data_IF_332050310936
#
_entry.id   IF_332050310936
#
_cell.length_a   1.000
_cell.length_b   1.000
_cell.length_c   1.000
_cell.angle_alpha   90.00
_cell.angle_beta   90.00
_cell.angle_gamma   90.00
#
_symmetry.space_group_name_H-M   'P 1'
#
loop_
_entity.id
_entity.type
_entity.pdbx_description
1 polymer ?
#
# COMPACT_ATOMS: atom_id res chain seq x y z
N UNK A 1 -10.74 54.12 51.02
CA UNK A 1 -9.55 54.44 50.23
C UNK A 1 -8.80 52.98 49.91
N UNK A 2 -8.32 51.94 51.43
CA UNK A 2 -7.25 51.04 51.30
C UNK A 2 -8.17 49.46 50.88
N UNK A 3 -9.27 49.65 50.94
CA UNK A 3 -10.40 48.29 50.69
C UNK A 3 -10.22 48.14 49.09
N UNK A 4 -10.40 48.69 48.17
CA UNK A 4 -11.01 48.78 46.62
C UNK A 4 -8.79 49.26 46.19
N UNK A 5 -8.09 49.28 46.60
CA UNK A 5 -6.70 48.70 46.24
C UNK A 5 -6.81 47.47 46.42
N UNK A 6 -6.79 46.70 47.26
CA UNK A 6 -6.66 45.74 47.31
C UNK A 6 -7.28 44.86 46.63
N UNK A 7 -8.82 44.96 46.75
CA UNK A 7 -9.70 44.26 45.48
C UNK A 7 -9.62 44.50 43.85
N UNK A 8 -9.07 45.33 43.68
CA UNK A 8 -8.39 45.68 42.54
C UNK A 8 -7.16 44.89 41.83
N UNK A 9 -6.08 44.48 43.35
CA UNK A 9 -4.80 43.76 43.51
C UNK A 9 -5.26 42.32 43.27
N UNK A 10 -6.16 42.11 43.73
CA UNK A 10 -6.63 40.49 43.84
C UNK A 10 -7.74 39.68 42.52
N UNK A 11 -8.30 40.75 42.00
CA UNK A 11 -9.13 40.61 40.79
C UNK A 11 -7.87 40.67 39.65
N UNK A 12 -6.81 41.53 39.48
CA UNK A 12 -6.01 41.70 38.63
C UNK A 12 -5.15 40.19 38.81
N UNK A 13 -4.71 39.55 40.00
CA UNK A 13 -4.03 38.15 40.27
C UNK A 13 -4.94 37.56 39.61
N UNK A 14 -6.40 37.10 39.89
CA UNK A 14 -7.29 36.54 39.69
C UNK A 14 -7.47 36.53 38.29
N UNK A 15 -7.22 37.09 37.44
CA UNK A 15 -7.70 37.36 35.80
C UNK A 15 -6.53 37.04 34.84
N UNK A 16 -4.93 37.22 36.12
CA UNK A 16 -3.88 36.73 35.19
C UNK A 16 -3.66 34.82 35.62
N UNK A 17 -4.31 34.72 36.38
CA UNK A 17 -4.11 33.19 36.72
C UNK A 17 -5.23 32.50 35.48
N UNK A 18 -6.40 32.73 35.40
CA UNK A 18 -7.45 32.30 34.53
C UNK A 18 -7.09 32.40 33.20
N UNK A 19 -6.04 33.72 32.55
CA UNK A 19 -5.88 33.96 31.20
C UNK A 19 -4.82 32.78 30.83
N UNK A 20 -3.50 32.48 31.79
CA UNK A 20 -2.72 31.48 31.64
C UNK A 20 -3.49 30.55 31.73
N UNK A 21 -4.13 30.00 32.23
CA UNK A 21 -4.86 27.99 32.41
C UNK A 21 -5.42 28.51 30.66
N UNK A 22 -6.33 29.50 30.11
CA UNK A 22 -6.91 29.23 29.02
C UNK A 22 -5.66 29.42 28.26
N UNK A 23 -4.57 30.02 27.99
CA UNK A 23 -3.56 29.53 27.51
C UNK A 23 -2.91 27.95 27.21
N UNK A 24 -2.59 27.91 28.57
CA UNK A 24 -1.86 26.38 28.82
C UNK A 24 -2.92 25.34 28.23
N UNK A 25 -3.96 25.64 28.32
CA UNK A 25 -5.33 24.67 27.68
C UNK A 25 -5.42 24.74 26.26
N UNK A 26 -5.41 25.67 25.81
CA UNK A 26 -5.33 25.96 24.37
C UNK A 26 -4.00 25.92 23.15
N UNK A 27 -2.86 25.71 23.85
CA UNK A 27 -1.66 25.13 23.49
C UNK A 27 -1.96 23.63 23.68
N UNK A 28 -2.78 22.87 24.20
CA UNK A 28 -2.96 21.62 24.12
C UNK A 28 -3.56 20.74 23.37
N UNK A 29 -4.72 21.79 22.58
CA UNK A 29 -5.77 21.62 21.90
C UNK A 29 -4.50 21.88 19.98
N UNK A 30 -4.01 22.53 20.22
CA UNK A 30 -2.87 22.83 18.72
C UNK A 30 -2.08 21.73 18.76
N UNK A 31 -1.43 20.98 19.80
CA UNK A 31 -1.19 19.57 19.60
C UNK A 31 -1.82 18.70 19.01
N UNK A 32 -2.95 18.35 18.81
CA UNK A 32 -4.21 17.75 17.91
C UNK A 32 -4.29 17.77 16.52
N UNK A 33 -3.55 18.52 15.56
CA UNK A 33 -3.08 18.43 13.81
C UNK A 33 -2.00 17.67 14.48
N UNK A 34 -1.85 16.46 14.42
CA UNK A 34 -1.14 15.53 14.32
C UNK A 34 -0.34 15.70 13.32
N UNK A 35 0.61 15.42 12.72
CA UNK A 35 1.92 15.14 11.99
C UNK A 35 1.15 14.22 11.33
N UNK A 36 0.62 13.87 10.48
CA UNK A 36 0.23 12.61 9.53
C UNK A 36 1.53 12.90 8.91
N UNK A 37 2.73 12.43 9.28
CA UNK A 37 4.22 11.50 8.88
C UNK A 37 3.56 10.18 7.98
N UNK A 38 3.29 10.53 6.87
CA UNK A 38 2.93 9.21 6.76
C UNK A 38 4.20 8.59 6.08
N UNK A 39 4.83 8.06 6.42
CA UNK A 39 5.93 6.79 6.13
C UNK A 39 5.77 6.09 5.73
N UNK A 40 5.60 5.42 4.46
CA UNK A 40 5.65 4.29 3.70
C UNK A 40 6.52 3.68 4.12
N UNK A 41 5.55 3.16 4.56
CA UNK A 41 6.54 1.50 4.90
C UNK A 41 7.35 0.94 3.09
N UNK A 42 7.65 0.49 3.06
CA UNK A 42 8.74 0.17 1.82
C UNK A 42 8.13 -1.54 1.83
N UNK A 43 6.97 -2.13 0.80
CA UNK A 43 6.24 -2.92 1.40
C UNK A 43 6.59 -4.40 0.68
N UNK A 44 7.75 -3.88 -0.54
CA UNK A 44 8.69 -4.67 -1.26
C UNK A 44 10.61 -4.43 -1.04
N UNK A 45 11.37 -5.41 -1.02
CA UNK A 45 12.79 -4.60 -1.77
C UNK A 45 12.96 -5.27 -3.21
N UNK A 46 14.26 -4.74 -3.47
CA UNK A 46 14.15 -5.06 -4.93
C UNK A 46 16.05 -5.25 -4.84
N UNK A 47 16.74 -6.61 -5.13
CA UNK A 47 18.18 -6.62 -4.93
C UNK A 47 18.71 -5.87 -5.66
N UNK A 48 18.62 -5.03 -6.56
CA UNK A 48 19.15 -4.18 -7.84
C UNK A 48 18.72 -2.81 -7.62
N UNK A 49 19.33 -1.29 -7.74
CA UNK A 49 19.22 -0.07 -8.03
C UNK A 49 19.03 0.05 -9.73
N UNK A 50 20.58 -0.50 -9.90
CA UNK A 50 20.83 -1.03 -11.23
C UNK A 50 21.29 -2.33 -11.78
N UNK A 51 20.62 -2.14 -13.15
CA UNK A 51 21.83 -3.38 -13.69
C UNK A 51 22.49 -2.89 -14.82
N UNK A 52 23.87 -3.52 -14.84
CA UNK A 52 24.96 -2.63 -15.49
C UNK A 52 24.97 -4.08 -16.44
N UNK A 53 24.84 -3.79 -17.73
CA UNK A 53 25.40 -5.04 -19.32
C UNK A 53 26.70 -4.39 -19.44
N UNK A 54 27.32 -3.64 -18.99
CA UNK A 54 28.58 -3.15 -18.97
C UNK A 54 28.57 -2.62 -20.70
N UNK A 55 29.78 -2.70 -21.20
CA UNK A 55 30.04 -3.31 -22.62
C UNK A 55 29.49 -4.42 -23.49
N UNK A 56 28.54 -4.03 -24.60
CA UNK A 56 27.89 -5.35 -25.36
C UNK A 56 28.77 -4.62 -26.79
N UNK A 57 28.41 -5.83 -27.10
CA UNK A 57 28.87 -6.34 -28.77
C UNK A 57 27.17 -6.61 -29.71
N UNK A 58 27.33 -5.34 -30.87
CA UNK A 58 25.95 -5.54 -31.55
C UNK A 58 25.65 -7.30 -32.20
N UNK A 59 24.61 -7.79 -31.82
CA UNK A 59 23.89 -9.09 -31.81
C UNK A 59 24.64 -10.07 -30.70
N UNK A 60 24.84 -9.61 -29.83
CA UNK A 60 25.10 -10.00 -28.41
C UNK A 60 23.73 -10.74 -27.94
N UNK A 61 23.44 -11.90 -27.01
CA UNK A 61 22.31 -11.86 -26.02
C UNK A 61 23.30 -12.04 -24.48
N UNK A 62 22.95 -11.06 -23.76
CA UNK A 62 23.70 -10.52 -22.49
C UNK A 62 22.02 -11.02 -21.56
N UNK A 63 22.37 -11.71 -20.46
CA UNK A 63 20.98 -12.01 -19.45
C UNK A 63 21.51 -11.35 -17.93
N UNK A 64 21.03 -10.45 -17.49
CA UNK A 64 20.74 -10.41 -15.96
C UNK A 64 19.51 -10.96 -15.27
N UNK A 65 19.83 -10.41 -14.06
CA UNK A 65 18.55 -10.88 -13.06
C UNK A 65 18.85 -9.77 -12.15
N UNK A 66 17.27 -10.18 -11.36
CA UNK A 66 16.65 -9.15 -10.25
C UNK A 66 15.96 -10.04 -9.48
N UNK A 67 15.49 -9.88 -8.18
CA UNK A 67 14.48 -9.98 -7.19
C UNK A 67 13.68 -8.97 -6.90
N UNK A 68 11.99 -9.44 -6.64
CA UNK A 68 11.24 -8.34 -5.77
C UNK A 68 10.77 -9.02 -4.63
N UNK A 69 10.78 -8.65 -3.38
CA UNK A 69 11.44 -9.72 -1.90
C UNK A 69 10.07 -9.11 -1.02
N UNK A 70 9.38 -9.79 -0.74
CA UNK A 70 8.93 -9.26 0.40
C UNK A 70 9.09 -8.98 1.72
N UNK A 71 9.22 -7.29 2.21
CA UNK A 71 9.48 -6.65 3.03
C UNK A 71 8.95 -7.89 4.75
N UNK A 72 10.14 -8.15 5.41
CA UNK A 72 9.91 -8.97 6.32
C UNK A 72 8.02 -8.76 7.57
N UNK A 73 8.12 -7.35 7.31
CA UNK A 73 6.93 -6.81 8.31
C UNK A 73 5.91 -6.48 7.55
N UNK A 74 5.63 -7.50 5.97
CA UNK A 74 4.62 -7.44 5.66
C UNK A 74 3.87 -8.83 5.25
N UNK A 75 3.11 -9.28 4.65
CA UNK A 75 2.50 -10.68 4.66
C UNK A 75 2.04 -10.76 3.16
N UNK A 76 1.58 -9.69 2.52
CA UNK A 76 1.25 -9.73 1.03
C UNK A 76 1.77 -8.01 0.22
N UNK A 77 2.07 -8.59 -1.12
CA UNK A 77 2.51 -7.30 -1.81
C UNK A 77 2.02 -7.82 -3.20
N UNK A 78 0.66 -7.18 -4.04
CA UNK A 78 0.98 -7.46 -4.86
C UNK A 78 1.75 -6.28 -6.27
N UNK A 79 2.42 -6.40 -7.08
CA UNK A 79 2.83 -5.37 -8.06
C UNK A 79 2.78 -5.30 -9.46
N UNK A 80 3.31 -4.70 -10.02
CA UNK A 80 3.40 -4.69 -11.58
C UNK A 80 4.48 -4.17 -11.94
N UNK A 81 5.43 -3.99 -12.99
CA UNK A 81 6.73 -3.69 -13.70
C UNK A 81 6.61 -2.60 -15.07
N UNK A 82 6.67 -1.73 -14.79
CA UNK A 82 6.99 -1.16 -16.44
C UNK A 82 8.48 -0.52 -16.92
N UNK A 83 8.34 -0.37 -18.00
CA UNK A 83 9.70 0.07 -18.63
C UNK A 83 9.65 1.25 -19.57
N UNK A 84 9.99 2.43 -18.90
CA UNK A 84 10.63 3.52 -19.30
C UNK A 84 11.80 3.91 -20.11
N UNK A 85 11.61 5.07 -20.66
CA UNK A 85 12.80 5.86 -21.91
C UNK A 85 13.85 6.57 -20.50
N UNK A 86 14.92 6.64 -20.44
CA UNK A 86 16.02 7.52 -19.46
C UNK A 86 16.23 8.61 -20.32
N UNK A 87 15.88 9.83 -19.88
CA UNK A 87 16.03 11.33 -20.23
C UNK A 87 17.68 11.21 -20.46
N UNK A 88 17.85 11.98 -22.06
CA UNK A 88 18.94 11.76 -22.25
C UNK A 88 19.87 10.52 -22.91
N UNK A 89 19.58 9.13 -22.52
CA UNK A 89 20.26 8.17 -23.41
C UNK A 89 19.29 7.76 -24.54
N UNK A 90 19.90 6.34 -25.17
CA UNK A 90 19.49 6.28 -26.19
C UNK A 90 18.04 5.17 -25.53
N UNK A 91 16.88 4.71 -26.26
CA UNK A 91 15.99 3.79 -25.69
C UNK A 91 16.64 2.61 -25.57
N UNK A 92 16.39 2.19 -24.30
CA UNK A 92 17.42 0.56 -24.36
C UNK A 92 15.51 -0.83 -24.43
N UNK A 93 15.07 0.19 -23.91
CA UNK A 93 13.45 -0.76 -23.09
C UNK A 93 13.13 -1.89 -24.35
N UNK A 94 12.97 -1.67 -25.49
CA UNK A 94 12.38 -2.17 -27.02
C UNK A 94 13.22 -3.36 -26.94
N UNK A 95 14.51 -3.65 -26.40
CA UNK A 95 15.73 -4.66 -26.78
C UNK A 95 16.04 -5.15 -25.16
N UNK A 96 14.79 -4.99 -24.33
CA UNK A 96 14.66 -6.00 -23.05
C UNK A 96 13.51 -7.04 -22.91
N UNK A 97 13.87 -8.02 -23.04
CA UNK A 97 12.44 -9.02 -22.50
C UNK A 97 12.70 -9.20 -20.95
N UNK A 98 11.82 -9.42 -20.34
CA UNK A 98 11.67 -9.29 -18.51
C UNK A 98 10.73 -10.53 -18.72
N UNK A 99 11.42 -12.06 -17.63
CA UNK A 99 10.66 -12.95 -17.72
C UNK A 99 10.97 -13.52 -16.64
N UNK A 100 9.78 -13.86 -15.94
CA UNK A 100 9.87 -14.18 -14.50
C UNK A 100 10.23 -15.92 -14.82
N UNK A 101 11.16 -16.37 -13.72
CA UNK A 101 11.68 -17.30 -13.84
C UNK A 101 11.99 -18.02 -12.46
N UNK A 102 10.65 -17.96 -11.92
CA UNK A 102 10.55 -18.41 -10.23
C UNK A 102 11.04 -20.28 -10.31
N UNK A 103 10.66 -20.50 -9.49
CA UNK A 103 10.67 -22.28 -9.52
C UNK A 103 9.68 -23.13 -8.02
N UNK A 104 8.66 -23.46 -8.06
CA UNK A 104 8.10 -23.51 -8.99
C UNK A 104 7.49 -22.33 -10.08
N UNK A 105 7.28 -23.26 -11.25
CA UNK A 105 6.49 -21.64 -12.00
C UNK A 105 5.68 -21.35 -12.05
N UNK A 106 5.30 -19.79 -11.32
CA UNK A 106 4.23 -19.25 -10.80
C UNK A 106 3.48 -18.30 -12.15
N UNK A 107 2.07 -18.09 -12.29
CA UNK A 107 1.73 -17.24 -12.77
C UNK A 107 2.41 -15.70 -12.98
N UNK A 108 3.23 -15.60 -12.65
CA UNK A 108 3.47 -13.78 -12.32
C UNK A 108 4.12 -13.11 -14.14
N UNK A 109 3.58 -12.33 -14.30
CA UNK A 109 3.17 -10.99 -15.18
C UNK A 109 4.49 -10.03 -14.90
N UNK A 110 4.31 -9.38 -15.91
CA UNK A 110 4.54 -7.79 -15.81
C UNK A 110 3.69 -7.15 -15.29
N UNK A 111 2.69 -7.08 -15.45
CA UNK A 111 1.13 -6.24 -15.07
C UNK A 111 0.86 -6.84 -14.02
N UNK A 112 1.08 -8.17 -13.19
CA UNK A 112 0.45 -8.02 -11.98
C UNK A 112 1.30 -9.23 -11.69
N UNK A 113 2.04 -9.75 -10.40
CA UNK A 113 2.98 -10.66 -9.81
C UNK A 113 2.63 -10.36 -8.84
N UNK A 114 2.65 -11.15 -7.43
CA UNK A 114 2.38 -11.34 -6.37
C UNK A 114 3.72 -12.15 -5.11
N UNK A 115 3.67 -11.21 -4.13
CA UNK A 115 4.89 -11.65 -2.90
C UNK A 115 4.26 -12.17 -1.23
N UNK A 116 4.29 -13.42 -1.11
CA UNK A 116 3.08 -13.93 -0.10
C UNK A 116 4.45 -14.16 1.35
N UNK A 117 4.15 -14.23 2.80
CA UNK A 117 4.99 -14.60 3.38
C UNK A 117 5.39 -16.19 3.44
N UNK A 118 4.59 -17.16 2.31
CA UNK A 118 5.04 -18.61 1.85
C UNK A 118 5.91 -18.38 0.33
N UNK A 119 5.79 -17.38 0.09
CA UNK A 119 6.49 -17.29 -1.10
C UNK A 119 7.08 -15.57 -1.53
N UNK A 120 8.18 -15.87 -0.63
CA UNK A 120 7.93 -14.05 -0.44
C UNK A 120 9.09 -13.51 -1.41
N UNK A 121 9.50 -13.94 -2.20
CA UNK A 121 10.57 -13.44 -3.39
C UNK A 121 10.74 -13.87 -4.83
N UNK A 122 10.25 -12.99 -6.05
CA UNK A 122 10.25 -13.46 -7.34
C UNK A 122 11.30 -13.17 -7.77
N UNK A 123 12.28 -14.09 -8.65
CA UNK A 123 13.23 -13.71 -9.65
C UNK A 123 12.87 -13.72 -10.62
N UNK A 124 13.50 -12.78 -11.52
CA UNK A 124 13.33 -11.91 -12.78
C UNK A 124 14.64 -12.19 -13.15
N UNK A 125 14.63 -12.38 -15.02
CA UNK A 125 15.28 -12.41 -15.65
C UNK A 125 15.24 -11.38 -16.58
N UNK A 126 16.29 -10.08 -16.73
CA UNK A 126 16.37 -9.25 -17.58
C UNK A 126 17.19 -9.93 -18.95
N UNK A 127 16.83 -10.33 -20.09
CA UNK A 127 17.72 -10.36 -21.26
C UNK A 127 17.57 -9.09 -22.15
N UNK A 128 18.79 -8.92 -22.38
CA UNK A 128 19.17 -8.06 -23.51
C UNK A 128 19.65 -8.35 -24.62
N UNK A 129 18.44 -8.34 -25.65
CA UNK A 129 19.04 -8.50 -27.02
C UNK A 129 19.94 -7.27 -27.76
N UNK A 130 21.18 -7.19 -27.62
CA UNK A 130 21.67 -6.01 -28.71
C UNK A 130 21.60 -6.17 -29.86
N UNK A 131 21.33 -4.75 -30.10
CA UNK A 131 20.48 -4.48 -31.74
C UNK A 131 22.20 -4.60 -32.67
N UNK A 132 21.93 -4.64 -33.88
CA UNK A 132 22.85 -4.35 -34.59
C UNK A 132 23.12 -2.91 -35.38
N UNK A 133 24.24 -2.73 -35.57
CA UNK A 133 24.38 -1.16 -35.95
C UNK A 133 24.66 -1.43 -36.99
N UNK A 134 23.74 -0.68 -37.98
CA UNK A 134 23.71 0.06 -39.43
C UNK A 134 25.36 0.36 -40.05
N UNK A 135 25.50 -0.67 -40.93
CA UNK A 135 26.84 -0.86 -41.38
C UNK A 135 27.56 -1.70 -40.78
N UNK A 136 26.96 -2.41 -39.48
CA UNK A 136 28.20 -3.66 -38.70
C UNK A 136 27.40 -4.71 -38.48
N UNK A 137 26.30 -5.07 -39.49
CA UNK A 137 25.49 -6.16 -39.19
C UNK A 137 26.11 -7.49 -39.55
N UNK A 138 26.05 -8.46 -38.36
CA UNK A 138 26.45 -9.64 -39.02
C UNK A 138 25.86 -10.25 -40.08
N UNK A 139 26.73 -11.56 -40.64
CA UNK A 139 25.66 -12.17 -42.08
C UNK A 139 24.09 -13.03 -41.69
N UNK A 140 24.07 -12.90 -40.28
CA UNK A 140 23.31 -14.08 -39.78
C UNK A 140 22.53 -13.41 -38.70
N UNK A 141 22.21 -12.00 -38.46
CA UNK A 141 21.38 -11.50 -37.46
C UNK A 141 20.23 -11.56 -37.99
N UNK A 142 19.64 -11.74 -36.69
CA UNK A 142 18.05 -11.99 -36.49
C UNK A 142 17.50 -10.75 -35.28
N UNK A 143 17.72 -9.53 -35.45
CA UNK A 143 17.13 -8.36 -34.49
C UNK A 143 17.38 -7.21 -35.38
N UNK A 144 16.68 -6.41 -34.40
CA UNK A 144 16.40 -4.91 -34.61
C UNK A 144 18.03 -4.58 -35.05
N UNK A 145 17.91 -3.41 -35.92
CA UNK A 145 19.30 -2.43 -36.45
C UNK A 145 19.11 -1.27 -36.29
N UNK A 146 20.05 -0.69 -35.33
CA UNK A 146 19.62 0.84 -34.63
C UNK A 146 20.82 1.47 -35.93
N UNK A 147 21.04 2.85 -36.18
CA UNK A 147 21.19 3.59 -36.90
C UNK A 147 22.75 4.31 -36.22
N UNK A 148 22.88 4.66 -35.19
CA UNK A 148 23.32 4.97 -34.15
C UNK A 148 24.14 4.58 -32.94
N UNK A 149 25.55 4.01 -32.35
CA UNK A 149 25.57 3.39 -31.05
C UNK A 149 25.81 4.69 -30.04
N UNK A 150 26.09 4.29 -29.43
CA UNK A 150 26.42 5.49 -27.53
C UNK A 150 25.44 4.72 -26.82
N UNK A 151 25.17 5.52 -26.01
CA UNK A 151 24.90 5.29 -24.50
C UNK A 151 23.19 4.84 -24.03
N UNK A 152 22.58 3.52 -23.96
CA UNK A 152 21.15 3.25 -23.95
C UNK A 152 20.94 3.32 -22.64
N UNK A 153 19.66 3.16 -22.11
CA UNK A 153 18.92 3.03 -20.69
C UNK A 153 17.03 2.63 -20.71
N UNK A 154 17.29 1.76 -20.37
CA UNK A 154 15.96 1.85 -19.35
C UNK A 154 15.34 1.81 -18.16
N UNK A 155 14.52 2.33 -17.79
CA UNK A 155 13.52 2.50 -16.15
C UNK A 155 13.07 1.43 -15.94
N UNK A 156 13.09 0.70 -15.13
CA UNK A 156 12.53 -0.28 -14.42
C UNK A 156 11.74 -0.28 -13.57
N UNK A 157 10.43 0.06 -13.40
CA UNK A 157 10.03 0.71 -12.50
C UNK A 157 9.00 -0.38 -11.97
N UNK A 158 8.63 -0.76 -10.18
CA UNK A 158 8.50 -1.61 -9.89
C UNK A 158 7.14 -1.08 -8.86
N UNK A 159 5.96 -0.66 -9.02
CA UNK A 159 4.55 -0.27 -8.59
C UNK A 159 4.54 -1.38 -7.94
N UNK A 160 4.11 -1.14 -6.43
CA UNK A 160 3.06 -2.20 -5.67
C UNK A 160 1.69 -1.82 -6.01
N UNK A 161 0.99 -2.50 -6.16
CA UNK A 161 -0.74 -1.78 -6.28
C UNK A 161 -1.22 -2.00 -4.37
N UNK A 162 -1.37 -1.08 -4.14
CA UNK A 162 -2.00 -1.14 -2.89
C UNK A 162 -3.66 -1.97 -2.61
N UNK A 163 -3.38 -2.80 -1.56
CA UNK A 163 -5.00 -3.37 -1.66
C UNK A 163 -5.84 -2.86 -1.80
N UNK A 164 -6.90 -3.10 -2.23
CA UNK A 164 -8.12 -2.43 -2.53
C UNK A 164 -9.05 -1.95 -0.68
N UNK A 165 -8.67 -0.83 -0.73
CA UNK A 165 -8.89 -0.25 0.52
C UNK A 165 -10.72 -0.32 0.89
N UNK A 166 -11.13 -0.09 2.04
CA UNK A 166 -12.25 -0.86 2.64
C UNK A 166 -13.11 0.63 2.94
N UNK A 167 -14.25 0.65 3.15
CA UNK A 167 -14.94 1.50 3.58
C UNK A 167 -14.65 2.16 5.48
N UNK A 168 -14.58 2.74 6.04
CA UNK A 168 -15.04 2.95 7.61
C UNK A 168 -15.91 2.72 8.34
N UNK A 169 -16.09 2.25 9.62
CA UNK A 169 -17.53 1.97 10.02
C UNK A 169 -17.82 3.68 9.90
N UNK A 170 -17.99 4.74 10.37
CA UNK A 170 -18.46 5.84 9.63
C UNK A 170 -19.19 6.08 8.70
N UNK A 171 -18.33 5.32 7.37
CA UNK A 171 -19.44 5.66 6.43
C UNK A 171 -21.00 3.95 6.97
N UNK A 172 -20.39 2.73 6.78
CA UNK A 172 -21.72 2.09 6.81
C UNK A 172 -22.77 2.43 7.71
N UNK A 173 -22.17 3.01 8.63
CA UNK A 173 -23.33 3.68 10.17
C UNK A 173 -24.15 4.75 9.10
N UNK A 174 -23.96 6.09 8.93
CA UNK A 174 -24.56 6.94 7.80
C UNK A 174 -26.03 6.22 7.11
N UNK A 175 -26.86 6.65 7.19
CA UNK A 175 -28.75 6.42 6.67
C UNK A 175 -28.18 6.32 4.58
N UNK A 176 -27.64 7.67 4.75
CA UNK A 176 -27.49 7.67 3.13
C UNK A 176 -26.43 6.65 2.76
N UNK A 177 -25.71 6.01 3.20
CA UNK A 177 -25.01 4.30 2.48
C UNK A 177 -25.78 3.31 2.95
N UNK A 178 -26.94 3.15 3.43
CA UNK A 178 -27.76 2.15 3.24
C UNK A 178 -27.94 1.13 2.29
N UNK A 179 -27.88 1.75 1.21
CA UNK A 179 -28.00 1.37 -0.53
C UNK A 179 -26.49 0.64 -0.66
N UNK A 180 -25.32 0.73 0.27
CA UNK A 180 -24.39 -0.12 -0.16
C UNK A 180 -24.10 -1.51 0.36
N UNK A 181 -25.07 -1.88 1.32
CA UNK A 181 -25.51 -3.00 2.12
C UNK A 181 -25.66 -4.16 0.77
N UNK A 182 -25.04 -5.24 1.13
CA UNK A 182 -25.29 -6.47 0.33
C UNK A 182 -26.53 -6.92 0.32
N UNK A 183 -27.77 -6.24 0.02
CA UNK A 183 -29.30 -6.62 0.28
C UNK A 183 -29.67 -7.95 -0.70
N UNK A 184 -28.61 -7.98 -1.47
CA UNK A 184 -28.87 -9.38 -2.51
C UNK A 184 -28.57 -10.52 -1.68
N UNK A 185 -27.79 -10.65 -0.74
CA UNK A 185 -27.32 -11.71 -0.11
C UNK A 185 -27.81 -11.47 1.19
N UNK A 186 -28.87 -10.70 1.24
CA UNK A 186 -29.89 -10.72 2.85
C UNK A 186 -29.33 -10.10 3.86
N UNK A 187 -28.33 -9.26 3.99
CA UNK A 187 -27.55 -8.46 4.67
C UNK A 187 -28.11 -6.85 4.56
N UNK A 188 -28.96 -6.03 5.77
CA UNK A 188 -29.36 -5.19 5.97
C UNK A 188 -28.50 -4.75 7.45
N UNK A 189 -28.90 -3.25 7.63
CA UNK A 189 -28.49 -2.58 8.64
C UNK A 189 -29.07 -3.21 9.69
N UNK A 190 -30.44 -3.95 9.62
CA UNK A 190 -31.04 -4.86 11.15
C UNK A 190 -30.87 -5.62 10.92
N UNK A 191 -29.92 -6.42 10.21
CA UNK A 191 -29.47 -7.83 10.71
C UNK A 191 -28.64 -7.60 11.75
N UNK A 192 -28.90 -9.34 12.52
CA UNK A 192 -28.02 -9.73 13.91
C UNK A 192 -26.65 -9.85 13.54
N UNK A 193 -26.17 -9.26 14.53
CA UNK A 193 -24.78 -9.42 15.18
C UNK A 193 -24.05 -10.80 14.83
N UNK A 194 -24.91 -11.84 15.58
CA UNK A 194 -24.93 -13.04 16.11
C UNK A 194 -25.47 -14.29 14.88
N UNK A 195 -26.49 -13.52 13.69
CA UNK A 195 -26.69 -14.17 12.87
C UNK A 195 -25.61 -14.18 11.65
N UNK A 196 -24.32 -12.99 11.57
CA UNK A 196 -23.26 -12.98 10.94
C UNK A 196 -22.04 -13.48 10.67
N UNK A 197 -21.76 -13.61 12.58
CA UNK A 197 -20.27 -13.80 13.18
C UNK A 197 -20.39 -15.07 13.67
N UNK A 198 -21.79 -15.83 14.19
CA UNK A 198 -21.91 -16.86 15.01
C UNK A 198 -22.33 -16.84 16.72
N UNK A 199 -21.23 -15.29 16.88
CA UNK A 199 -21.10 -15.47 18.70
C UNK A 199 -21.95 -13.95 18.71
N UNK A 200 -22.80 -14.46 20.17
CA UNK A 200 -23.76 -13.95 21.10
C UNK A 200 -23.00 -12.76 21.81
N UNK A 201 -21.70 -12.15 20.75
CA UNK A 201 -20.63 -10.92 21.69
C UNK A 201 -21.69 -9.81 21.86
N UNK A 202 -22.48 -9.34 21.14
CA UNK A 202 -23.57 -8.18 21.46
C UNK A 202 -25.11 -8.58 21.38
N UNK A 203 -24.84 -8.86 22.69
CA UNK A 203 -26.85 -9.84 22.98
C UNK A 203 -27.75 -8.78 21.93
N UNK A 204 -28.51 -9.39 21.18
CA UNK A 204 -29.30 -8.81 20.17
C UNK A 204 -29.43 -7.58 19.65
N UNK A 205 -28.02 -7.13 19.34
CA UNK A 205 -28.04 -6.19 18.91
C UNK A 205 -27.50 -6.34 17.19
N UNK A 206 -27.96 -5.09 16.40
CA UNK A 206 -28.01 -5.27 14.50
C UNK A 206 -26.68 -5.10 14.11
N UNK A 207 -26.21 -5.12 12.98
CA UNK A 207 -24.80 -4.48 12.32
C UNK A 207 -24.83 -2.56 12.52
N UNK A 208 -25.69 -2.41 12.52
CA UNK A 208 -26.04 -0.88 12.64
C UNK A 208 -25.32 -0.34 13.88
N UNK A 209 -26.27 -1.15 15.04
CA UNK A 209 -25.99 -0.93 16.71
C UNK A 209 -25.06 -1.11 16.91
N UNK A 210 -24.10 -1.83 16.33
CA UNK A 210 -22.93 -2.47 16.72
C UNK A 210 -22.22 -1.73 16.27
N UNK A 211 -22.20 -0.82 14.96
CA UNK A 211 -21.17 0.08 14.30
C UNK A 211 -21.18 1.47 14.82
N UNK A 212 -22.53 1.58 15.60
CA UNK A 212 -23.09 2.51 16.55
C UNK A 212 -22.18 2.41 17.68
N UNK A 213 -21.78 1.17 18.48
CA UNK A 213 -20.82 1.61 19.19
C UNK A 213 -19.63 2.58 19.65
N UNK A 214 -19.39 2.52 21.11
CA UNK A 214 -18.30 3.57 21.75
C UNK A 214 -17.20 2.76 21.36
N UNK A 215 -15.83 3.71 21.46
CA UNK A 215 -14.32 3.02 21.28
C UNK A 215 -14.17 2.20 22.31
N UNK A 216 -12.86 1.60 22.25
CA UNK A 216 -12.32 0.73 23.78
C UNK A 216 -12.81 -0.58 23.54
N UNK A 217 -12.07 -1.52 23.71
CA UNK A 217 -11.95 -3.34 23.35
C UNK A 217 -13.10 -3.44 22.80
N UNK A 218 -13.58 -4.86 23.40
CA UNK A 218 -14.84 -5.44 22.30
C UNK A 218 -15.74 -4.18 21.49
N UNK A 219 -16.26 -3.33 22.04
CA UNK A 219 -16.77 -2.46 21.34
C UNK A 219 -16.10 -1.40 19.90
N UNK A 220 -14.85 -1.35 20.21
CA UNK A 220 -14.38 -0.96 19.15
C UNK A 220 -14.00 -2.11 17.70
N UNK A 221 -13.52 -2.65 18.42
CA UNK A 221 -13.32 -4.39 17.42
C UNK A 221 -14.84 -4.55 17.32
N UNK A 222 -15.86 -4.32 17.74
CA UNK A 222 -17.17 -4.58 16.99
C UNK A 222 -17.81 -3.57 15.78
N UNK A 223 -17.54 -2.39 15.81
CA UNK A 223 -17.48 -1.44 15.09
C UNK A 223 -16.86 -1.68 13.77
N UNK A 224 -15.26 -2.27 13.86
CA UNK A 224 -14.45 -2.69 12.64
C UNK A 224 -14.44 -3.77 11.99
N UNK A 225 -15.08 -4.60 12.78
CA UNK A 225 -15.09 -5.78 11.89
C UNK A 225 -16.27 -6.48 11.23
N UNK A 226 -17.71 -5.36 11.88
CA UNK A 226 -18.87 -5.24 11.09
C UNK A 226 -18.76 -4.56 9.69
N UNK A 227 -17.32 -3.05 9.83
CA UNK A 227 -16.86 -2.65 8.96
C UNK A 227 -16.35 -3.71 7.79
N UNK A 228 -14.88 -4.45 8.30
CA UNK A 228 -14.31 -5.61 7.55
C UNK A 228 -15.51 -6.63 6.55
N UNK A 229 -16.32 -7.04 7.38
CA UNK A 229 -17.07 -7.94 6.71
C UNK A 229 -18.19 -7.30 5.65
N UNK A 230 -19.00 -6.15 6.13
CA UNK A 230 -19.62 -5.59 4.76
C UNK A 230 -18.67 -4.99 3.70
N UNK A 231 -17.18 -4.79 3.87
CA UNK A 231 -16.39 -4.30 2.91
C UNK A 231 -16.03 -5.81 2.08
N UNK A 232 -15.24 -6.61 2.60
CA UNK A 232 -15.36 -8.11 2.02
C UNK A 232 -16.70 -8.86 1.05
N UNK A 233 -17.70 -7.64 1.68
CA UNK A 233 -19.01 -8.77 0.43
C UNK A 233 -19.13 -7.73 -0.52
N UNK A 234 -18.81 -6.39 -0.74
CA UNK A 234 -19.16 -5.05 -1.12
C UNK A 234 -18.35 -4.96 -2.43
N UNK A 235 -16.77 -4.88 -1.75
CA UNK A 235 -16.02 -4.14 -2.64
C UNK A 235 -15.01 -5.45 -3.12
N UNK A 236 -14.72 -4.95 -4.79
CA UNK A 236 -14.34 -6.08 -5.26
C UNK A 236 -12.64 -6.31 -4.87
N UNK A 237 -11.87 -6.81 -4.92
CA UNK A 237 -10.43 -6.93 -4.10
C UNK A 237 -10.30 -6.75 -3.13
N UNK A 238 -11.31 -6.28 -1.96
CA UNK A 238 -11.40 -6.35 -0.40
C UNK A 238 -10.10 -7.58 -0.08
N UNK A 239 -8.91 -7.14 0.55
CA UNK A 239 -8.00 -8.86 0.68
C UNK A 239 -8.23 -9.42 1.77
N UNK A 240 -9.57 -9.23 2.22
CA UNK A 240 -9.83 -10.73 3.10
C UNK A 240 -11.49 -10.90 2.92
N UNK A 241 -11.75 -12.54 2.56
CA UNK A 241 -12.76 -13.09 2.52
C UNK A 241 -13.93 -12.63 3.71
N UNK A 242 -15.30 -12.55 3.60
CA UNK A 242 -16.09 -12.61 4.39
C UNK A 242 -16.11 -13.41 5.71
N UNK A 243 -15.69 -14.58 5.25
CA UNK A 243 -15.21 -15.99 5.77
C UNK A 243 -14.12 -16.05 6.92
N UNK A 244 -12.92 -15.99 6.22
CA UNK A 244 -12.11 -15.23 7.29
C UNK A 244 -12.67 -14.03 8.24
N UNK A 245 -13.12 -13.15 7.53
CA UNK A 245 -13.35 -11.60 8.74
C UNK A 245 -14.04 -12.60 10.11
N UNK A 246 -15.13 -13.12 9.78
CA UNK A 246 -15.69 -13.84 10.60
C UNK A 246 -14.83 -14.91 11.40
N UNK A 247 -14.03 -15.55 11.10
CA UNK A 247 -13.41 -16.85 11.43
C UNK A 247 -12.13 -16.79 12.58
N UNK A 248 -11.62 -14.91 11.93
CA UNK A 248 -10.80 -14.13 13.02
C UNK A 248 -11.43 -13.65 14.21
N UNK A 249 -12.56 -13.24 13.78
CA UNK A 249 -13.51 -13.07 15.00
C UNK A 249 -13.77 -13.94 16.06
N UNK A 250 -14.31 -14.93 15.54
CA UNK A 250 -14.46 -15.91 16.25
C UNK A 250 -13.36 -16.61 17.20
N UNK A 251 -12.08 -16.46 16.17
CA UNK A 251 -10.82 -17.12 16.95
C UNK A 251 -10.95 -16.13 18.34
N UNK A 252 -10.90 -14.83 18.27
CA UNK A 252 -10.72 -13.66 19.63
C UNK A 252 -11.37 -13.82 20.27
N UNK A 253 -12.87 -14.06 19.88
CA UNK A 253 -13.82 -13.91 21.09
C UNK A 253 -14.35 -15.23 21.60
N UNK A 254 -14.90 -15.12 23.07
CA UNK A 254 -14.09 -14.60 24.14
C UNK A 254 -13.31 -14.09 24.42
N UNK A 255 -12.20 -13.06 24.32
CA UNK A 255 -10.81 -12.88 24.57
C UNK A 255 -10.65 -11.22 25.69
N UNK A 256 -9.26 -11.00 25.58
CA UNK A 256 -8.70 -9.69 25.95
C UNK A 256 -8.54 -8.75 25.29
N UNK A 257 -8.82 -7.51 26.06
CA UNK A 257 -9.00 -5.98 25.14
C UNK A 257 -7.26 -6.10 24.27
N UNK A 258 -6.07 -7.30 24.78
CA UNK A 258 -4.90 -6.66 23.93
C UNK A 258 -5.21 -7.59 22.98
N UNK A 259 -6.37 -8.65 22.86
CA UNK A 259 -6.43 -9.68 21.72
C UNK A 259 -7.33 -8.50 20.61
N UNK A 260 -8.47 -7.95 21.31
CA UNK A 260 -9.66 -7.09 20.41
C UNK A 260 -9.01 -6.24 19.90
N UNK A 261 -7.94 -5.31 20.44
CA UNK A 261 -6.92 -4.60 19.82
C UNK A 261 -6.41 -4.56 18.73
N UNK A 262 -5.42 -6.08 18.58
CA UNK A 262 -4.79 -6.18 17.66
C UNK A 262 -5.33 -6.65 16.64
N UNK A 263 -6.47 -7.44 17.06
CA UNK A 263 -7.34 -7.68 15.59
C UNK A 263 -8.21 -6.12 14.88
N UNK A 264 -8.62 -5.35 15.79
CA UNK A 264 -8.88 -3.84 15.55
C UNK A 264 -7.81 -3.43 14.48
N UNK A 265 -6.67 -3.20 15.09
CA UNK A 265 -6.00 -2.42 14.67
C UNK A 265 -5.61 -2.88 13.05
N UNK A 266 -5.32 -4.37 12.68
CA UNK A 266 -5.45 -4.93 11.62
C UNK A 266 -6.34 -4.64 10.57
N UNK A 267 -7.56 -4.57 11.37
CA UNK A 267 -8.91 -3.99 9.92
C UNK A 267 -8.72 -2.47 9.88
N UNK A 268 -8.42 -2.03 10.63
CA UNK A 268 -8.66 -0.28 11.07
C UNK A 268 -7.69 0.08 9.76
N UNK A 269 -6.36 -0.84 9.95
CA UNK A 269 -5.57 -0.41 8.57
C UNK A 269 -6.20 -0.70 7.14
N UNK A 270 -7.43 -1.39 6.93
CA UNK A 270 -7.67 -1.86 5.71
C UNK A 270 -9.03 -0.77 5.57
N UNK A 271 -9.26 0.65 6.16
CA UNK A 271 -10.56 0.40 5.56
C UNK A 271 -11.34 2.32 5.29
N UNK A 272 -9.70 3.00 4.99
CA UNK A 272 -9.52 4.31 4.14
C UNK A 272 -8.13 4.48 3.17
N UNK A 273 -8.48 4.85 2.05
CA UNK A 273 -9.74 5.92 1.55
C UNK A 273 -10.86 4.41 0.94
N UNK A 274 -11.87 5.01 1.53
CA UNK A 274 -13.36 4.25 0.55
C UNK A 274 -13.74 4.34 -0.62
N UNK A 275 -13.57 3.03 -1.30
CA UNK A 275 -13.37 3.40 -3.03
C UNK A 275 -15.12 3.70 -3.35
N UNK A 276 -16.16 3.05 -2.32
CA UNK A 276 -17.56 3.79 -2.86
C UNK A 276 -18.40 4.90 -2.61
N UNK A 277 -17.11 6.04 -2.34
CA UNK A 277 -17.16 7.51 -1.93
C UNK A 277 -16.24 8.37 -3.10
N UNK A 278 -15.44 7.87 -3.94
CA UNK A 278 -15.02 8.88 -4.73
C UNK A 278 -14.03 8.24 -5.78
N UNK A 279 -14.25 8.40 -6.75
CA UNK A 279 -13.21 7.72 -7.88
C UNK A 279 -11.39 7.79 -7.94
N UNK A 280 -10.77 6.97 -7.90
CA UNK A 280 -9.21 7.53 -8.38
C UNK A 280 -8.46 7.49 -7.29
N UNK A 281 -7.06 6.95 -7.22
CA UNK A 281 -5.86 7.14 -6.93
C UNK A 281 -4.92 6.48 -6.44
N UNK A 282 -4.28 5.02 -6.28
CA UNK A 282 -3.56 4.24 -5.78
C UNK A 282 -1.99 5.15 -5.48
N UNK A 283 -1.28 5.00 -3.77
CA UNK A 283 0.02 5.60 -3.98
C UNK A 283 1.24 4.97 -4.78
N UNK A 284 2.12 5.62 -4.71
CA UNK A 284 3.62 5.69 -5.95
C UNK A 284 4.72 4.85 -5.73
N UNK A 285 5.32 4.71 -6.73
CA UNK A 285 6.27 3.58 -6.84
C UNK A 285 7.70 4.09 -6.28
N UNK A 286 8.44 2.91 -6.26
CA UNK A 286 9.93 2.52 -6.58
C UNK A 286 10.51 2.52 -7.24
N UNK A 287 11.90 3.23 -7.69
CA UNK A 287 12.14 3.23 -8.64
C UNK A 287 13.90 2.83 -8.71
N UNK A 288 14.40 2.01 -10.12
CA UNK A 288 15.32 1.47 -10.47
C UNK A 288 15.80 1.43 -11.72
N UNK A 289 17.38 1.87 -12.18
CA UNK A 289 18.04 2.47 -13.27
C UNK A 289 18.70 1.50 -13.93
N UNK A 290 18.37 0.47 -15.44
CA UNK A 290 19.67 0.12 -15.97
C UNK A 290 20.65 1.49 -17.13
N UNK A 291 21.79 0.99 -17.05
CA UNK A 291 22.46 2.16 -18.14
C UNK A 291 23.80 0.49 -18.78
N UNK A 292 24.06 1.41 -19.67
CA UNK A 292 25.10 0.61 -20.63
C UNK A 292 25.73 1.98 -20.98
N UNK A 293 27.68 1.78 -20.86
CA UNK A 293 28.38 2.43 -20.91
C UNK A 293 29.49 1.97 -22.08
N UNK A 294 29.71 3.02 -23.15
CA UNK A 294 30.62 2.83 -24.42
C UNK A 294 31.98 3.86 -24.08
N UNK A 295 33.06 3.48 -23.52
CA UNK A 295 33.90 3.67 -23.08
C UNK A 295 35.54 3.23 -23.77
N UNK A 296 35.61 3.89 -25.27
CA UNK A 296 36.71 3.87 -25.71
C UNK A 296 37.53 5.22 -26.15
N UNK A 297 37.68 5.53 -25.22
CA UNK A 297 39.17 6.74 -25.23
C UNK A 297 40.42 6.82 -25.22
N UNK A 298 40.73 5.66 -26.08
CA UNK A 298 42.34 5.39 -26.37
C UNK A 298 43.94 6.09 -25.34
N UNK A 299 44.35 5.30 -24.54
CA UNK A 299 45.45 5.32 -24.31
C UNK A 299 46.11 4.98 -25.51
N UNK A 300 46.91 5.57 -26.16
CA UNK A 300 48.24 4.58 -27.02
C UNK A 300 49.07 5.99 -26.91
N UNK A 301 50.26 5.83 -26.50
CA UNK A 301 51.90 6.33 -26.04
C UNK A 301 51.58 8.08 -25.21
#
# INVERSE_FOLDING_TARGET
MQFENFRNKVIKRLALLIVTMLLVSGLSLVQSSTLKVNASVDVILVSHTAIPFGTVFPGENVDETYTVQLDTDNNFAEYFTTLDPVDGLKNLCPFLDLTSIDLPVEPDTLVSATVTETDPADHWQVKFNVPAIEGHVSQNHDGEIVIEGGDYGCKITITVIPPVQGCSPGYWKQEQHFGSYPTSDGIYPNTLFLTVFGEDAFPGKSLLQVLEQGGGGLNALGRIIVSAYLNAKTIDGFPHTPAEVTSEFQAVYPGSNGAYNTLKDKYEDLQDPCPLGNNSGLAGPSVIQSTSNDNNKKKNK
#
